data_IF_676785821916
#
_entry.id   IF_676785821916
#
_cell.length_a   1.000
_cell.length_b   1.000
_cell.length_c   1.000
_cell.angle_alpha   90.00
_cell.angle_beta   90.00
_cell.angle_gamma   90.00
#
_symmetry.space_group_name_H-M   'P 1'
#
loop_
_entity.id
_entity.type
_entity.pdbx_description
1 polymer ?
#
# COMPACT_ATOMS: atom_id res chain seq x y z
N UNK A 1 -6.49 11.69 -1.38
CA UNK A 1 -7.89 11.76 -2.01
C UNK A 1 -8.55 10.43 -3.03
N UNK A 2 -7.89 9.33 -2.63
CA UNK A 2 -6.84 8.85 -3.36
C UNK A 2 -7.92 7.48 -4.49
N UNK A 3 -8.86 6.65 -3.28
CA UNK A 3 -9.04 5.56 -3.99
C UNK A 3 -9.94 5.33 -5.13
N UNK A 4 -11.06 6.47 -5.47
CA UNK A 4 -12.18 6.74 -6.12
C UNK A 4 -11.13 7.50 -7.29
N UNK A 5 -10.59 8.41 -7.29
CA UNK A 5 -10.02 9.46 -8.25
C UNK A 5 -9.05 8.19 -8.93
N UNK A 6 -7.75 7.23 -8.16
CA UNK A 6 -6.80 6.62 -8.90
C UNK A 6 -7.80 5.34 -9.87
N UNK A 7 -9.14 4.87 -9.03
CA UNK A 7 -9.81 3.98 -10.22
C UNK A 7 -10.20 4.59 -11.09
N UNK A 8 -10.36 5.75 -11.44
CA UNK A 8 -10.97 6.57 -12.48
C UNK A 8 -9.87 7.02 -13.29
N UNK A 9 -8.10 7.42 -12.55
CA UNK A 9 -7.45 7.73 -13.40
C UNK A 9 -6.80 6.25 -14.21
N UNK A 10 -6.73 4.69 -13.76
CA UNK A 10 -6.08 3.51 -14.30
C UNK A 10 -7.33 2.85 -15.34
N UNK A 11 -8.66 3.31 -15.30
CA UNK A 11 -9.89 2.61 -16.33
C UNK A 11 -9.54 2.85 -17.59
N UNK A 12 -9.74 1.94 -18.59
CA UNK A 12 -9.28 2.10 -19.90
C UNK A 12 -10.78 1.59 -20.73
N UNK A 13 -11.22 1.67 -21.77
CA UNK A 13 -12.31 0.96 -22.69
C UNK A 13 -12.05 -0.44 -22.88
N UNK A 14 -10.68 -0.67 -22.60
CA UNK A 14 -10.71 -1.56 -23.18
C UNK A 14 -10.63 -3.01 -21.31
N UNK A 15 -11.23 -2.42 -20.51
CA UNK A 15 -10.94 -2.84 -19.09
C UNK A 15 -12.12 -3.52 -18.60
N UNK A 16 -12.61 -4.85 -18.38
CA UNK A 16 -13.51 -5.62 -17.88
C UNK A 16 -13.55 -5.73 -16.68
N UNK A 17 -12.53 -5.22 -15.90
CA UNK A 17 -12.72 -5.50 -14.27
C UNK A 17 -11.74 -4.15 -13.75
N UNK A 18 -11.88 -4.21 -12.40
CA UNK A 18 -10.97 -3.45 -11.71
C UNK A 18 -11.37 -4.13 -10.75
N UNK A 19 -10.27 -4.93 -9.69
CA UNK A 19 -9.99 -4.85 -8.39
C UNK A 19 -9.61 -3.89 -7.48
N UNK A 20 -10.57 -3.47 -6.01
CA UNK A 20 -9.57 -3.03 -5.66
C UNK A 20 -9.57 -3.68 -4.29
N UNK A 21 -7.92 -3.88 -3.36
CA UNK A 21 -7.88 -4.31 -1.83
C UNK A 21 -7.88 -2.98 -1.64
N UNK A 22 -8.41 -3.21 -0.06
CA UNK A 22 -7.91 -1.86 1.14
C UNK A 22 -7.98 -2.48 2.48
N UNK A 23 -6.76 -2.13 2.75
CA UNK A 23 -6.09 -2.66 4.05
C UNK A 23 -6.68 -1.32 5.18
N UNK A 24 -7.83 -2.01 6.06
CA UNK A 24 -8.62 -0.72 6.82
C UNK A 24 -8.31 -1.31 8.42
N UNK A 25 -7.95 -0.17 8.98
CA UNK A 25 -7.65 -0.31 10.71
C UNK A 25 -8.85 -0.99 11.41
N UNK A 26 -8.11 -2.10 12.11
CA UNK A 26 -9.16 -2.79 12.97
C UNK A 26 -9.39 -1.86 14.35
N UNK A 27 -9.96 -2.46 15.32
CA UNK A 27 -10.11 -2.18 16.62
C UNK A 27 -9.43 -3.15 17.75
N UNK A 28 -8.64 -4.50 16.84
CA UNK A 28 -8.38 -5.26 17.79
C UNK A 28 -6.90 -5.78 17.02
N UNK A 29 -5.79 -6.10 17.80
CA UNK A 29 -5.06 -6.83 16.96
C UNK A 29 -4.57 -7.88 18.51
N UNK A 30 -4.08 -8.99 18.22
CA UNK A 30 -3.52 -9.87 19.18
C UNK A 30 -4.35 -9.99 20.09
N UNK A 31 -5.83 -9.75 20.17
CA UNK A 31 -6.57 -10.33 21.47
C UNK A 31 -7.04 -8.66 22.46
N UNK A 32 -5.90 -7.41 21.81
CA UNK A 32 -6.48 -6.65 22.78
C UNK A 32 -6.63 -5.62 21.80
N UNK A 33 -7.48 -4.82 22.54
CA UNK A 33 -8.34 -3.56 22.09
C UNK A 33 -7.38 -2.14 21.45
N UNK A 34 -7.10 -2.48 20.17
CA UNK A 34 -6.38 -0.97 19.06
C UNK A 34 -7.35 0.23 19.02
N UNK A 35 -6.63 1.44 19.52
CA UNK A 35 -6.99 2.58 19.72
C UNK A 35 -6.88 3.35 17.77
N UNK A 36 -5.31 3.12 17.59
CA UNK A 36 -4.56 3.63 16.22
C UNK A 36 -3.84 2.83 16.05
N UNK A 37 -3.40 3.02 14.73
CA UNK A 37 -2.53 2.70 14.13
C UNK A 37 -1.12 3.92 14.03
N UNK A 38 0.01 3.90 13.95
CA UNK A 38 0.73 5.09 13.15
C UNK A 38 1.99 4.73 12.48
N UNK A 39 1.94 4.80 11.13
CA UNK A 39 2.90 3.86 10.32
C UNK A 39 3.77 5.17 9.95
N UNK A 40 4.84 4.20 9.59
CA UNK A 40 6.39 5.17 8.89
C UNK A 40 7.23 4.42 7.95
N UNK A 41 7.77 4.70 7.23
CA UNK A 41 8.32 4.62 6.06
C UNK A 41 9.42 5.20 5.84
N UNK A 42 10.71 4.60 5.39
CA UNK A 42 11.71 5.12 4.17
C UNK A 42 10.97 5.73 3.16
N UNK A 43 10.57 6.46 2.87
CA UNK A 43 9.72 7.17 1.86
C UNK A 43 10.21 6.36 0.52
N UNK A 44 11.54 7.32 0.59
CA UNK A 44 12.37 7.17 -1.33
C UNK A 44 12.47 5.76 -1.45
N UNK A 45 12.61 4.96 -0.51
CA UNK A 45 13.14 3.67 -0.47
C UNK A 45 12.01 2.95 -0.99
N UNK A 46 10.86 3.35 0.13
CA UNK A 46 9.60 2.30 -0.14
C UNK A 46 8.36 3.08 -1.62
N UNK A 47 8.79 4.03 -1.89
CA UNK A 47 8.54 3.84 -3.28
C UNK A 47 9.08 3.60 -4.21
N UNK A 48 10.17 3.58 -4.50
CA UNK A 48 10.97 3.09 -5.15
C UNK A 48 10.53 1.02 -5.47
N UNK A 49 10.40 0.63 -4.59
CA UNK A 49 9.75 -1.09 -3.66
C UNK A 49 8.22 -0.95 -4.53
N UNK A 50 7.68 0.17 -4.18
CA UNK A 50 6.33 -0.26 -4.55
C UNK A 50 6.10 -0.11 -6.07
N UNK A 51 7.59 0.61 -6.83
CA UNK A 51 7.44 0.31 -8.56
C UNK A 51 7.81 -0.85 -9.19
N UNK A 52 9.11 -1.39 -8.23
CA UNK A 52 9.63 -2.44 -8.51
C UNK A 52 8.36 -3.91 -8.16
N UNK A 53 7.77 -3.86 -7.34
CA UNK A 53 6.73 -4.86 -7.04
C UNK A 53 5.55 -4.38 -7.98
N UNK A 54 5.27 -2.91 -8.59
CA UNK A 54 4.09 -2.89 -9.73
C UNK A 54 4.65 -3.32 -10.96
N UNK A 55 5.69 -2.92 -11.15
CA UNK A 55 6.58 -3.57 -12.26
C UNK A 55 6.51 -5.01 -12.66
N UNK A 56 6.82 -5.65 -11.49
CA UNK A 56 7.22 -7.52 -11.61
C UNK A 56 5.36 -8.19 -11.69
N UNK A 57 4.43 -7.38 -10.80
CA UNK A 57 3.41 -7.59 -11.12
C UNK A 57 2.81 -7.82 -13.00
N UNK A 58 2.98 -6.47 -13.51
CA UNK A 58 2.25 -6.27 -14.86
C UNK A 58 2.99 -7.03 -15.82
N UNK A 59 4.66 -7.69 -15.48
CA UNK A 59 5.58 -8.46 -16.36
C UNK A 59 4.47 -10.09 -15.93
N UNK A 60 3.71 -10.39 -14.79
CA UNK A 60 3.68 -11.77 -14.50
C UNK A 60 2.16 -12.02 -14.38
N UNK A 61 1.58 -11.16 -14.92
CA UNK A 61 0.10 -10.74 -14.67
C UNK A 61 -0.36 -10.49 -16.44
N UNK A 62 -1.58 -11.09 -16.35
CA UNK A 62 -2.20 -10.10 -18.20
C UNK A 62 -3.56 -8.94 -17.50
N UNK A 63 -2.54 -7.94 -16.86
CA UNK A 63 -3.22 -7.14 -16.09
C UNK A 63 -3.38 -5.45 -17.30
N UNK A 64 -3.87 -4.69 -17.04
CA UNK A 64 -3.98 -3.76 -17.80
C UNK A 64 -3.26 -2.36 -17.29
N UNK A 65 -3.12 -2.00 -15.96
CA UNK A 65 -2.41 -1.30 -14.90
C UNK A 65 -3.08 -1.50 -13.56
N UNK A 66 -1.99 -1.32 -12.90
CA UNK A 66 -1.96 -1.28 -11.28
C UNK A 66 -1.81 -0.44 -10.56
N UNK A 67 -2.22 0.36 -9.82
CA UNK A 67 -1.91 1.60 -8.55
C UNK A 67 -1.61 0.88 -7.16
N UNK A 68 -1.23 1.74 -6.55
CA UNK A 68 -0.78 1.22 -5.32
C UNK A 68 -0.01 2.99 -4.16
N UNK A 69 -1.00 2.67 -3.07
CA UNK A 69 -0.76 4.22 -2.11
C UNK A 69 -0.82 3.39 -0.61
N UNK A 70 -0.05 4.08 -0.20
CA UNK A 70 0.57 3.60 1.41
C UNK A 70 0.43 4.77 2.39
N UNK A 71 -0.36 5.23 3.42
CA UNK A 71 -1.29 5.94 3.80
C UNK A 71 0.31 6.11 5.36
N UNK A 72 0.96 7.14 5.42
CA UNK A 72 1.71 7.29 6.88
C UNK A 72 0.82 8.14 8.00
N UNK A 73 1.51 7.92 9.05
CA UNK A 73 1.60 8.73 10.30
C UNK A 73 0.04 8.39 11.21
N UNK A 74 -0.80 8.80 11.79
CA UNK A 74 -1.62 8.27 12.52
C UNK A 74 -2.94 7.88 11.66
N UNK A 75 -3.39 6.76 11.78
CA UNK A 75 -4.78 5.94 11.28
C UNK A 75 -5.93 5.71 12.39
N UNK A 76 -6.73 6.23 12.25
CA UNK A 76 -7.63 5.94 13.12
C UNK A 76 -8.83 4.57 12.54
N UNK A 77 -9.47 3.56 13.39
CA UNK A 77 -10.38 2.57 13.33
C UNK A 77 -11.28 2.70 12.35
N UNK A 78 -11.28 2.13 11.17
CA UNK A 78 -12.27 2.20 9.85
C UNK A 78 -11.07 2.66 8.87
N UNK A 79 -10.61 3.43 8.87
CA UNK A 79 -9.31 4.16 8.09
C UNK A 79 -8.60 3.21 7.23
N UNK A 80 -8.15 3.23 5.82
CA UNK A 80 -7.59 2.20 4.96
C UNK A 80 -5.93 3.26 5.29
N UNK A 81 -5.59 2.01 5.39
CA UNK A 81 -3.54 2.29 5.61
C UNK A 81 -3.37 2.13 3.83
N UNK A 82 -3.41 1.24 3.13
CA UNK A 82 -3.19 0.87 2.05
C UNK A 82 -4.08 0.80 0.82
N UNK A 83 -4.12 0.70 -0.35
CA UNK A 83 -4.98 0.42 -1.44
C UNK A 83 -4.02 0.18 -2.54
N UNK A 84 -4.68 -1.35 -3.31
CA UNK A 84 -4.14 -1.61 -4.19
C UNK A 84 -5.03 -1.74 -5.37
N UNK A 85 -5.11 -1.30 -6.46
CA UNK A 85 -6.30 -1.62 -7.54
C UNK A 85 -6.00 -2.12 -8.72
N UNK A 86 -6.52 -2.63 -9.32
CA UNK A 86 -5.39 -3.54 -10.75
C UNK A 86 -6.64 -3.69 -11.33
N UNK A 87 -6.35 -3.10 -13.17
CA UNK A 87 -7.52 -3.45 -14.37
C UNK A 87 -6.84 -4.15 -14.72
N UNK A 88 -7.89 -4.97 -15.30
CA UNK A 88 -8.09 -6.14 -17.03
C UNK A 88 -9.37 -6.36 -17.69
N UNK A 89 -8.66 -6.96 -18.49
CA UNK A 89 -9.74 -7.23 -19.70
C UNK A 89 -10.58 -7.92 -18.93
N UNK A 90 -10.33 -9.27 -18.38
CA UNK A 90 -10.73 -10.01 -17.56
C UNK A 90 -10.97 -10.34 -16.28
N UNK A 91 -11.47 -10.35 -15.09
CA UNK A 91 -11.92 -10.43 -13.61
C UNK A 91 -10.30 -11.09 -12.70
N UNK A 92 -10.58 -12.48 -13.58
CA UNK A 92 -9.62 -13.41 -12.99
C UNK A 92 -8.09 -13.12 -13.21
N UNK A 93 -7.75 -12.23 -14.16
CA UNK A 93 -5.97 -12.03 -13.91
C UNK A 93 -6.07 -10.25 -12.82
N UNK A 94 -6.98 -9.78 -12.21
CA UNK A 94 -7.10 -8.47 -11.68
C UNK A 94 -7.17 -9.10 -10.05
N UNK A 95 -8.03 -10.13 -9.94
CA UNK A 95 -8.22 -10.81 -8.63
C UNK A 95 -6.49 -11.52 -8.23
N UNK A 96 -6.22 -12.28 -8.99
CA UNK A 96 -4.79 -12.91 -9.05
C UNK A 96 -3.52 -12.05 -8.56
N UNK A 97 -3.48 -11.30 -9.32
CA UNK A 97 -2.61 -9.78 -9.35
C UNK A 97 -2.45 -8.83 -8.22
N UNK A 98 -3.90 -8.44 -8.01
CA UNK A 98 -3.94 -7.69 -6.60
C UNK A 98 -3.72 -8.78 -5.43
N UNK A 99 -4.27 -9.92 -5.49
CA UNK A 99 -3.53 -10.59 -4.08
C UNK A 99 -2.08 -10.67 -3.93
N UNK A 100 -1.61 -11.08 -5.06
CA UNK A 100 0.14 -10.93 -4.68
C UNK A 100 1.30 -9.88 -4.88
N UNK A 101 0.24 -8.67 -5.59
CA UNK A 101 0.94 -7.25 -5.13
C UNK A 101 0.65 -7.06 -3.72
N UNK A 102 0.07 -7.53 -2.97
CA UNK A 102 -0.30 -7.13 -1.33
C UNK A 102 0.28 -8.13 -1.04
N UNK A 103 1.10 -8.85 -1.36
CA UNK A 103 1.48 -10.07 -0.76
C UNK A 103 3.21 -9.39 -0.64
N UNK A 104 3.53 -8.86 -1.91
CA UNK A 104 4.59 -8.18 -1.80
C UNK A 104 5.20 -7.14 -1.52
N UNK A 105 4.28 -6.44 -1.31
CA UNK A 105 4.32 -5.28 -0.46
C UNK A 105 4.91 -5.59 0.69
N UNK A 106 4.06 -6.61 1.22
CA UNK A 106 4.00 -6.39 2.58
C UNK A 106 5.30 -7.36 2.97
N UNK A 107 6.82 -7.90 1.94
CA UNK A 107 7.49 -8.42 2.08
C UNK A 107 8.70 -7.17 1.91
N UNK A 108 8.20 -7.50 0.86
CA UNK A 108 9.51 -5.87 0.10
C UNK A 108 9.49 -4.15 0.43
N UNK A 109 8.33 -4.28 0.82
CA UNK A 109 8.57 -2.55 1.00
C UNK A 109 8.78 -1.98 2.62
N UNK A 110 9.33 -0.90 2.79
CA UNK A 110 10.13 -0.87 4.26
C UNK A 110 9.62 -0.10 4.64
N UNK A 111 7.89 -0.42 4.93
CA UNK A 111 6.41 0.66 6.00
C UNK A 111 6.60 -0.10 7.56
N UNK A 112 6.73 0.78 8.78
CA UNK A 112 6.44 -0.34 9.82
C UNK A 112 4.88 0.52 10.30
N UNK A 113 4.60 -0.32 11.05
CA UNK A 113 3.50 -0.14 12.16
C UNK A 113 3.69 -0.15 13.06
N UNK A 114 3.13 0.91 14.26
CA UNK A 114 3.24 1.21 15.60
C UNK A 114 2.03 0.68 15.80
N UNK A 115 0.98 -0.09 16.95
CA UNK A 115 -0.18 -0.14 17.30
C UNK A 115 0.27 0.12 18.72
N UNK A 116 -0.95 1.29 18.83
CA UNK A 116 -1.55 1.97 20.31
C UNK A 116 -2.42 0.97 20.86
N UNK A 117 -2.50 0.78 21.63
CA UNK A 117 -3.73 0.12 22.95
C UNK A 117 -4.05 0.92 23.96
N UNK A 118 -5.21 0.47 24.63
CA UNK A 118 -5.86 1.41 25.97
C UNK A 118 -4.59 1.13 27.15
N UNK A 119 -3.72 0.24 27.05
CA UNK A 119 -2.85 -0.23 28.37
C UNK A 119 -1.45 -0.08 27.58
N UNK A 120 -1.16 0.70 26.77
CA UNK A 120 -0.09 1.24 26.20
C UNK A 120 0.16 0.98 25.05
N UNK A 121 1.10 1.14 23.71
CA UNK A 121 1.89 0.96 22.53
C UNK A 121 2.77 -0.33 22.47
N UNK A 122 2.55 -0.65 21.75
CA UNK A 122 3.80 -1.82 20.86
C UNK A 122 4.38 -1.47 19.35
N UNK A 123 5.20 -1.90 19.08
CA UNK A 123 5.67 -1.83 17.61
C UNK A 123 5.36 -3.53 17.16
N UNK A 124 4.21 -3.35 16.26
CA UNK A 124 4.21 -4.43 15.71
C UNK A 124 4.94 -5.55 14.55
N UNK A 125 5.80 -6.66 15.69
CA UNK A 125 6.37 -7.40 14.32
C UNK A 125 5.73 -7.89 12.96
N UNK A 126 6.57 -6.85 11.89
CA UNK A 126 5.56 -6.61 10.83
C UNK A 126 6.41 -6.03 9.49
N UNK A 127 7.27 -6.35 9.63
CA UNK A 127 8.17 -6.54 7.65
C UNK A 127 10.12 -6.65 8.25
N UNK A 128 10.67 -7.79 7.42
CA UNK A 128 11.85 -8.35 7.36
C UNK A 128 12.35 -7.19 7.19
N UNK A 129 13.00 -6.22 8.38
CA UNK A 129 13.90 -5.43 8.13
C UNK A 129 14.92 -5.84 7.20
N UNK A 130 14.85 -5.43 5.47
CA UNK A 130 16.08 -5.93 4.97
C UNK A 130 17.37 -5.03 5.70
N UNK A 131 18.74 -5.39 5.83
CA UNK A 131 20.01 -5.13 6.55
C UNK A 131 20.06 -3.65 6.17
N UNK A 132 19.52 -3.35 5.12
CA UNK A 132 19.82 -1.82 4.79
C UNK A 132 19.01 -0.87 5.20
N UNK A 133 17.87 -1.31 5.87
CA UNK A 133 16.91 -0.51 6.44
C UNK A 133 17.03 0.10 8.15
N UNK A 134 18.03 -0.90 8.61
CA UNK A 134 18.35 -0.69 10.00
C UNK A 134 18.70 0.30 10.28
N UNK A 135 18.97 1.16 10.26
CA UNK A 135 19.78 2.86 10.42
C UNK A 135 18.95 3.89 10.24
N UNK A 136 17.51 3.92 9.90
CA UNK A 136 16.63 4.73 9.73
C UNK A 136 16.18 5.28 10.24
N UNK A 137 16.01 6.13 11.51
CA UNK A 137 14.96 7.48 12.11
C UNK A 137 13.99 8.20 11.27
N UNK A 138 12.57 7.55 11.11
CA UNK A 138 12.13 8.12 10.24
C UNK A 138 11.63 9.53 11.06
N UNK A 139 11.56 10.17 10.25
CA UNK A 139 10.73 12.11 10.48
C UNK A 139 9.40 11.59 11.06
N UNK A 140 8.54 12.30 12.09
CA UNK A 140 7.24 12.24 11.82
C UNK A 140 6.59 13.48 11.33
N UNK A 141 6.06 13.14 10.23
CA UNK A 141 4.60 13.83 10.15
C UNK A 141 4.49 14.58 8.62
N UNK A 142 4.71 13.85 7.49
CA UNK A 142 4.08 13.88 6.41
C UNK A 142 3.78 12.87 5.83
N UNK A 143 2.37 13.70 5.47
CA UNK A 143 1.26 12.48 4.39
C UNK A 143 1.85 12.07 3.11
N UNK A 144 1.83 10.96 2.91
CA UNK A 144 2.54 10.61 1.42
C UNK A 144 1.26 9.80 0.92
N UNK A 145 0.79 10.26 -0.36
CA UNK A 145 0.52 9.52 -1.07
C UNK A 145 1.05 9.16 -2.06
N UNK A 146 1.82 7.75 -1.85
CA UNK A 146 1.99 7.26 -3.66
C UNK A 146 0.93 6.75 -4.21
N UNK A 147 0.78 7.81 -5.37
CA UNK A 147 0.17 6.91 -6.71
C UNK A 147 0.91 6.29 -7.87
N UNK A 148 0.70 5.00 -7.92
CA UNK A 148 1.13 4.52 -8.98
C UNK A 148 0.15 4.13 -9.82
N UNK A 149 0.32 5.71 -11.07
CA UNK A 149 -0.51 5.29 -12.41
C UNK A 149 -0.29 5.37 -13.16
N UNK A 150 -0.10 4.07 -14.38
CA UNK A 150 -0.27 4.27 -15.96
C UNK A 150 0.99 3.75 -16.34
N UNK A 151 0.70 3.29 -17.46
CA UNK A 151 1.54 2.17 -18.46
C UNK A 151 3.01 3.23 -18.75
N UNK A 152 2.65 4.30 -18.39
CA UNK A 152 3.69 4.97 -19.38
C UNK A 152 5.12 5.99 -17.78
N UNK A 153 4.64 5.88 -17.16
CA UNK A 153 5.71 6.04 -15.68
C UNK A 153 4.57 7.22 -14.75
N UNK A 154 5.41 6.62 -13.46
CA UNK A 154 4.75 7.02 -12.34
C UNK A 154 4.71 8.46 -12.36
N UNK A 155 3.87 9.25 -11.37
CA UNK A 155 3.42 10.62 -11.05
C UNK A 155 3.67 10.59 -9.39
N UNK A 156 4.30 11.77 -9.21
CA UNK A 156 4.70 11.52 -7.82
C UNK A 156 3.62 13.11 -7.28
N UNK A 157 2.59 12.88 -6.72
CA UNK A 157 1.71 13.32 -6.02
C UNK A 157 2.08 14.28 -4.95
N UNK A 158 2.86 15.12 -4.91
CA UNK A 158 2.98 15.86 -3.31
C UNK A 158 2.36 17.09 -3.70
N UNK A 159 1.36 17.20 -2.70
CA UNK A 159 0.65 18.56 -2.40
C UNK A 159 1.57 19.71 -2.27
#
# INVERSE_FOLDING_TARGET
MPTQELARALKTPGDGALVVFEGIVRNHSGGRRTLYLDYQAYESMAVRKMREVGDWVREHYPIAAIGMIHRLGRLEIGETSVAILVTSAHRHAALEACHEAINRLKRLVPIWKKEYFEDGGVWAEGSTLGEEAKGFAAEPGRKFEAEIAGRAGIRELTD
#
